data_IF_754431911801
#
_entry.id   IF_754431911801
#
_cell.length_a   1.000
_cell.length_b   1.000
_cell.length_c   1.000
_cell.angle_alpha   90.00
_cell.angle_beta   90.00
_cell.angle_gamma   90.00
#
_symmetry.space_group_name_H-M   'P 1'
#
loop_
_entity.id
_entity.type
_entity.pdbx_description
1 polymer ?
#
# COMPACT_ATOMS: atom_id res chain seq x y z
N UNK A 1 -18.29 3.49 27.38
CA UNK A 1 -18.64 2.98 26.46
C UNK A 1 -18.45 3.05 26.17
N UNK A 2 -18.01 3.23 26.22
CA UNK A 2 -17.57 2.37 25.42
C UNK A 2 -17.69 2.04 24.32
N UNK A 3 -17.24 2.57 24.79
CA UNK A 3 -16.69 1.50 23.83
C UNK A 3 -17.34 1.27 22.98
N UNK A 4 -16.76 1.58 23.07
CA UNK A 4 -16.88 0.77 22.33
C UNK A 4 -16.70 0.15 21.67
N UNK A 5 -16.31 0.99 21.20
CA UNK A 5 -16.91 -0.22 20.45
C UNK A 5 -16.41 -0.65 20.05
N UNK A 6 -15.78 -0.84 19.50
CA UNK A 6 -15.79 -1.70 19.14
C UNK A 6 -15.69 -1.73 19.00
N UNK A 7 -15.61 -2.33 18.47
CA UNK A 7 -15.60 -2.59 18.30
C UNK A 7 -15.47 -3.48 17.24
N UNK A 8 -15.30 -3.68 17.04
CA UNK A 8 -15.51 -3.89 16.62
C UNK A 8 -15.64 -4.30 15.96
N UNK A 9 -15.20 -3.80 15.36
CA UNK A 9 -15.30 -4.16 14.98
C UNK A 9 -15.15 -5.27 14.27
N UNK A 10 -14.41 -4.84 14.54
CA UNK A 10 -13.68 -5.46 14.14
C UNK A 10 -13.93 -6.10 13.20
N UNK A 11 -14.59 -5.11 13.92
CA UNK A 11 -14.53 -6.41 13.73
C UNK A 11 -15.10 -7.03 12.46
N UNK A 12 -15.01 -6.86 11.84
CA UNK A 12 -14.60 -7.90 11.14
C UNK A 12 -15.20 -7.02 9.69
N UNK A 13 -14.23 -7.36 9.10
CA UNK A 13 -14.19 -6.69 7.38
C UNK A 13 -14.31 -8.13 7.13
N UNK A 14 -15.59 -8.18 6.06
CA UNK A 14 -15.84 -9.42 5.52
C UNK A 14 -14.41 -9.71 4.22
N UNK A 15 -14.70 -10.73 3.64
CA UNK A 15 -13.24 -10.84 2.67
C UNK A 15 -13.51 -10.48 1.47
N UNK A 16 -14.47 -9.65 1.15
CA UNK A 16 -14.99 -9.14 -0.41
C UNK A 16 -13.99 -7.60 0.30
N UNK A 17 -14.98 -6.88 0.96
CA UNK A 17 -14.20 -5.97 2.11
C UNK A 17 -12.80 -5.85 2.18
N UNK A 18 -12.30 -6.73 2.17
CA UNK A 18 -10.71 -7.06 2.88
C UNK A 18 -10.46 -6.88 1.17
N UNK A 19 -10.80 -7.90 0.28
CA UNK A 19 -9.92 -7.71 -1.35
C UNK A 19 -10.07 -6.42 -1.67
N UNK A 20 -11.13 -5.70 -1.47
CA UNK A 20 -11.52 -4.38 -2.61
C UNK A 20 -10.39 -3.34 -1.77
N UNK A 21 -10.70 -3.04 -0.46
CA UNK A 21 -9.42 -2.26 0.15
C UNK A 21 -8.11 -2.79 -0.33
N UNK A 22 -7.78 -4.30 0.14
CA UNK A 22 -6.35 -4.48 -1.02
C UNK A 22 -6.15 -3.94 -2.08
N UNK A 23 -7.06 -3.97 -2.91
CA UNK A 23 -6.87 -3.45 -4.18
C UNK A 23 -7.04 -1.87 -4.52
N UNK A 24 -7.90 -1.21 -3.53
CA UNK A 24 -7.62 0.12 -3.17
C UNK A 24 -6.00 0.47 -3.13
N UNK A 25 -5.67 -0.10 -1.84
CA UNK A 25 -4.09 0.20 -1.25
C UNK A 25 -2.88 -0.20 -2.69
N UNK A 26 -3.00 -1.14 -3.34
CA UNK A 26 -2.17 -1.47 -4.14
C UNK A 26 -2.44 -0.63 -5.38
N UNK A 27 -3.09 -0.13 -5.51
CA UNK A 27 -3.31 1.27 -6.88
C UNK A 27 -2.81 2.21 -6.27
N UNK A 28 -3.06 2.56 -5.15
CA UNK A 28 -2.67 3.88 -4.35
C UNK A 28 -1.39 4.15 -3.79
N UNK A 29 -0.48 2.71 -3.66
CA UNK A 29 1.09 2.72 -3.58
C UNK A 29 1.68 3.12 -5.15
N UNK A 30 0.86 2.38 -6.02
CA UNK A 30 1.40 2.78 -6.92
C UNK A 30 1.88 4.07 -7.39
N UNK A 31 0.57 4.49 -7.27
CA UNK A 31 0.35 6.49 -7.80
C UNK A 31 0.80 6.87 -6.98
N UNK A 32 1.57 6.40 -5.56
CA UNK A 32 2.55 7.38 -4.78
C UNK A 32 4.02 6.95 -4.81
N UNK A 33 3.77 5.74 -5.66
CA UNK A 33 5.49 5.71 -5.81
C UNK A 33 5.77 6.30 -7.14
N UNK A 34 5.11 6.33 -8.27
CA UNK A 34 5.36 7.23 -9.06
C UNK A 34 5.51 9.08 -9.10
N UNK A 35 4.99 9.14 -7.35
CA UNK A 35 4.97 10.31 -6.95
C UNK A 35 6.18 10.51 -6.72
N UNK A 36 6.88 9.61 -5.92
CA UNK A 36 7.92 9.78 -5.13
C UNK A 36 9.25 9.65 -6.30
N UNK A 37 9.05 8.77 -7.20
CA UNK A 37 9.87 8.47 -8.41
C UNK A 37 10.37 9.89 -8.58
N UNK A 38 9.45 10.99 -9.41
CA UNK A 38 9.19 12.11 -9.87
C UNK A 38 9.66 13.35 -9.15
N UNK A 39 9.17 13.04 -7.72
CA UNK A 39 10.20 14.00 -6.79
C UNK A 39 11.86 13.73 -6.77
N UNK A 40 11.96 12.36 -6.44
CA UNK A 40 13.41 12.28 -6.68
C UNK A 40 14.31 13.05 -8.15
N UNK A 41 13.80 13.27 -8.74
CA UNK A 41 14.22 14.19 -10.20
C UNK A 41 14.63 15.45 -9.91
N UNK A 42 13.99 15.73 -8.67
CA UNK A 42 14.52 17.15 -8.15
C UNK A 42 15.11 17.65 -7.03
N UNK A 43 15.38 16.51 -6.54
CA UNK A 43 16.56 16.64 -5.58
C UNK A 43 17.77 16.02 -5.77
N UNK A 44 18.89 16.56 -4.83
CA UNK A 44 20.45 15.65 -5.08
C UNK A 44 20.70 14.02 -4.76
N UNK A 45 21.88 14.38 -5.43
CA UNK A 45 22.31 12.72 -6.07
C UNK A 45 21.93 12.17 -4.76
N UNK A 46 22.64 12.32 -3.70
CA UNK A 46 22.28 11.65 -2.62
C UNK A 46 20.76 11.30 -1.79
N UNK A 47 19.97 12.27 -2.15
CA UNK A 47 18.74 12.31 -1.87
C UNK A 47 18.11 11.96 -2.54
N UNK A 48 18.09 11.56 -3.80
CA UNK A 48 17.63 11.24 -4.83
C UNK A 48 17.26 9.62 -5.09
N UNK A 49 18.93 9.48 -4.96
CA UNK A 49 19.48 7.52 -4.69
C UNK A 49 18.52 7.00 -3.17
N UNK A 50 18.34 7.48 -2.09
CA UNK A 50 17.49 7.29 -1.02
C UNK A 50 16.08 7.33 -1.28
N UNK A 51 15.20 8.14 -2.23
CA UNK A 51 14.04 8.35 -2.37
C UNK A 51 13.90 6.89 -3.36
N UNK A 52 14.73 6.63 -4.57
CA UNK A 52 14.38 5.80 -5.74
C UNK A 52 14.35 4.15 -4.94
N UNK A 53 15.73 4.38 -3.84
CA UNK A 53 15.74 2.95 -2.65
C UNK A 53 14.06 3.45 -2.14
N UNK A 54 13.45 3.89 -1.74
CA UNK A 54 11.86 4.02 -1.35
C UNK A 54 11.17 2.85 -1.78
N UNK A 55 11.01 3.89 -3.69
CA UNK A 55 10.33 3.55 -4.44
C UNK A 55 10.08 1.89 -4.58
N UNK A 56 11.69 1.70 -4.77
CA UNK A 56 12.10 0.08 -5.15
C UNK A 56 11.20 -0.89 -3.76
N UNK A 57 11.58 -0.58 -2.52
CA UNK A 57 10.94 -0.81 -1.56
C UNK A 57 9.05 -0.69 -1.54
N UNK A 58 8.67 0.46 -1.71
CA UNK A 58 6.77 0.20 -2.15
C UNK A 58 6.80 -0.47 -2.98
N UNK A 59 7.59 -0.55 -4.04
CA UNK A 59 6.86 -1.64 -5.30
C UNK A 59 7.16 -3.16 -4.88
N UNK A 60 8.01 -3.28 -4.11
CA UNK A 60 8.09 -4.32 -3.74
C UNK A 60 7.02 -5.43 -2.55
N UNK A 61 6.51 -3.99 -1.75
CA UNK A 61 5.35 -4.08 -0.90
C UNK A 61 4.02 -4.44 -1.70
N UNK A 62 4.25 -3.40 -2.82
CA UNK A 62 2.85 -3.33 -3.36
C UNK A 62 2.82 -4.76 -4.28
N UNK A 63 4.01 -5.39 -4.76
CA UNK A 63 3.96 -6.72 -5.72
C UNK A 63 3.65 -7.83 -4.38
N UNK A 64 3.71 -7.82 -3.22
CA UNK A 64 3.32 -8.70 -2.07
C UNK A 64 1.59 -8.79 -1.94
N UNK A 65 0.86 -7.04 -2.01
CA UNK A 65 0.11 -7.14 -1.50
C UNK A 65 -1.08 -7.72 -2.76
N UNK A 66 -0.42 -7.41 -4.62
CA UNK A 66 -1.37 -8.40 -5.40
C UNK A 66 -0.98 -9.64 -5.14
N UNK A 67 0.32 -10.37 -4.49
CA UNK A 67 -0.10 -12.00 -4.62
C UNK A 67 -0.77 -12.24 -3.68
N UNK A 68 -0.99 -11.64 -2.57
CA UNK A 68 -2.14 -12.02 -1.40
C UNK A 68 -3.19 -11.48 -2.22
N UNK A 69 -3.96 -10.74 -3.01
CA UNK A 69 -5.39 -10.89 -3.28
C UNK A 69 -5.59 -11.46 -4.49
N UNK A 70 -4.32 -12.16 -5.20
CA UNK A 70 -4.42 -13.40 -6.23
C UNK A 70 -4.78 -14.68 -5.23
N UNK A 71 -3.92 -14.76 -4.16
CA UNK A 71 -4.21 -16.17 -3.48
C UNK A 71 -5.63 -15.94 -3.09
N UNK A 72 -5.98 -14.88 -2.33
CA UNK A 72 -7.36 -14.85 -1.74
C UNK A 72 -8.52 -15.22 -3.05
N UNK A 73 -8.35 -14.95 -4.46
CA UNK A 73 -9.40 -14.95 -5.71
C UNK A 73 -9.00 -16.00 -5.95
N UNK A 74 -7.93 -16.89 -6.00
CA UNK A 74 -7.90 -18.13 -6.28
C UNK A 74 -8.26 -18.97 -5.60
#
# INVERSE_FOLDING_TARGET
MEHKHHHHTNESVSAEEALALLKYMAQHNAHHAEELQATADSLSDNAALLIREAVSLLNQSTEKIRQAIQESEG
#
